data_IF_028259905260
#
_entry.id   IF_028259905260
#
_cell.length_a   1.000
_cell.length_b   1.000
_cell.length_c   1.000
_cell.angle_alpha   90.00
_cell.angle_beta   90.00
_cell.angle_gamma   90.00
#
_symmetry.space_group_name_H-M   'P 1'
#
loop_
_entity.id
_entity.type
_entity.pdbx_description
1 polymer ?
#
# COMPACT_ATOMS: atom_id res chain seq x y z
N UNK A 1 10.57 -8.42 -40.23
CA UNK A 1 11.67 -8.63 -39.02
C UNK A 1 11.50 -6.52 -38.70
N UNK A 2 10.61 -6.11 -37.83
CA UNK A 2 10.29 -4.73 -37.57
C UNK A 2 11.04 -4.38 -36.17
N UNK A 3 12.36 -3.65 -36.45
CA UNK A 3 13.03 -3.32 -35.85
C UNK A 3 12.46 -3.17 -34.25
N UNK A 4 12.03 -3.65 -32.87
CA UNK A 4 11.80 -2.95 -31.65
C UNK A 4 12.38 -1.62 -31.48
N UNK A 5 11.76 -0.45 -31.20
CA UNK A 5 12.47 0.97 -31.33
C UNK A 5 12.22 0.75 -29.31
N UNK A 6 13.49 1.42 -28.68
CA UNK A 6 13.30 1.12 -27.37
C UNK A 6 13.60 2.58 -27.12
N UNK A 7 13.08 3.50 -26.14
CA UNK A 7 13.01 5.03 -26.45
C UNK A 7 13.55 4.94 -24.51
N UNK A 8 14.38 5.88 -24.31
CA UNK A 8 14.70 6.31 -22.88
C UNK A 8 14.46 8.56 -22.96
N UNK A 9 13.58 8.64 -21.97
CA UNK A 9 13.22 9.92 -22.34
C UNK A 9 12.77 10.35 -23.42
N UNK A 10 12.05 9.67 -24.49
CA UNK A 10 11.92 9.96 -25.77
C UNK A 10 12.55 9.62 -27.12
N UNK A 11 13.29 9.32 -26.54
CA UNK A 11 14.78 9.07 -27.95
C UNK A 11 15.19 7.69 -27.77
N UNK A 12 15.84 7.44 -29.26
CA UNK A 12 15.82 5.53 -29.36
C UNK A 12 16.75 5.64 -29.03
N UNK A 13 16.91 4.21 -28.23
CA UNK A 13 18.87 3.90 -27.91
C UNK A 13 18.60 2.34 -27.89
N UNK A 14 20.23 1.73 -27.88
CA UNK A 14 20.58 0.45 -28.71
C UNK A 14 21.12 0.29 -27.52
N UNK A 15 21.68 0.62 -26.17
CA UNK A 15 22.40 1.14 -25.09
C UNK A 15 22.01 1.98 -24.15
N UNK A 16 21.65 1.32 -22.74
CA UNK A 16 21.33 2.59 -21.96
C UNK A 16 21.76 1.62 -20.38
N UNK A 17 22.36 2.31 -19.25
CA UNK A 17 22.78 2.21 -18.35
C UNK A 17 21.63 2.83 -17.21
N UNK A 18 20.85 2.19 -16.69
CA UNK A 18 19.58 2.57 -15.96
C UNK A 18 19.93 2.57 -14.28
N UNK A 19 19.53 3.93 -13.88
CA UNK A 19 19.61 4.12 -12.68
C UNK A 19 17.65 3.56 -12.11
N UNK A 20 18.02 3.02 -10.91
CA UNK A 20 16.78 1.97 -10.25
C UNK A 20 16.45 2.91 -8.67
N UNK A 21 17.42 3.51 -8.12
CA UNK A 21 16.90 3.74 -6.73
C UNK A 21 16.77 5.14 -6.65
N UNK A 22 15.37 4.94 -5.59
CA UNK A 22 14.57 6.11 -5.04
C UNK A 22 13.59 6.70 -6.49
N UNK A 23 14.01 6.71 -7.57
CA UNK A 23 13.39 7.28 -8.73
C UNK A 23 14.38 6.78 -9.50
N UNK A 24 13.40 5.68 -10.10
CA UNK A 24 14.09 4.70 -11.44
C UNK A 24 13.66 5.28 -12.62
N UNK A 25 14.78 5.23 -13.26
CA UNK A 25 14.54 5.58 -14.92
C UNK A 25 13.52 4.57 -15.80
N UNK A 26 13.09 4.82 -16.84
CA UNK A 26 12.47 4.18 -17.50
C UNK A 26 12.24 4.33 -18.95
N UNK A 27 12.25 3.22 -19.52
CA UNK A 27 12.35 3.16 -20.65
C UNK A 27 10.61 2.60 -21.17
N UNK A 28 10.43 3.32 -22.72
CA UNK A 28 9.48 2.55 -23.36
C UNK A 28 9.57 1.48 -24.44
N UNK A 29 8.58 0.85 -24.71
CA UNK A 29 8.68 -0.13 -25.82
C UNK A 29 7.41 -0.45 -26.54
N UNK A 30 6.73 0.44 -27.47
CA UNK A 30 5.89 0.29 -27.68
C UNK A 30 4.99 1.58 -26.73
N UNK A 31 3.50 0.49 -26.18
CA UNK A 31 2.68 0.91 -24.77
C UNK A 31 3.07 0.82 -24.16
N UNK A 32 4.37 -0.27 -23.51
CA UNK A 32 4.30 -0.53 -22.64
C UNK A 32 5.63 0.52 -21.85
N UNK A 33 5.79 1.14 -20.92
CA UNK A 33 6.41 1.44 -19.37
C UNK A 33 7.40 0.52 -18.89
N UNK A 34 8.72 0.71 -18.89
CA UNK A 34 9.03 -0.16 -18.11
C UNK A 34 10.03 0.46 -16.92
N UNK A 35 10.37 -0.38 -16.11
CA UNK A 35 11.42 0.39 -14.87
C UNK A 35 11.71 -0.83 -14.39
N UNK A 36 13.26 -0.97 -14.05
CA UNK A 36 14.00 -1.40 -12.78
C UNK A 36 13.79 -1.43 -11.42
N UNK A 37 13.32 -2.35 -10.80
CA UNK A 37 13.33 -2.50 -9.60
C UNK A 37 13.36 -3.48 -8.78
N UNK A 38 14.36 -3.24 -7.70
CA UNK A 38 15.24 -3.97 -6.43
C UNK A 38 14.08 -4.20 -5.71
N UNK A 39 14.30 -5.69 -5.36
CA UNK A 39 13.40 -6.10 -4.02
C UNK A 39 14.45 -7.12 -3.13
N UNK A 40 14.36 -6.71 -2.14
CA UNK A 40 15.30 -7.60 -1.27
C UNK A 40 17.21 -7.45 -2.21
N UNK A 41 17.28 -8.82 -2.38
CA UNK A 41 18.47 -9.27 -3.58
C UNK A 41 17.87 -9.72 -4.78
N UNK A 42 16.69 -9.10 -5.24
CA UNK A 42 16.01 -9.84 -6.19
C UNK A 42 16.18 -8.25 -7.27
N UNK A 43 16.66 -8.57 -8.53
CA UNK A 43 16.04 -7.36 -9.62
C UNK A 43 14.86 -7.85 -10.32
N UNK A 44 13.96 -7.13 -10.26
CA UNK A 44 12.84 -7.50 -11.02
C UNK A 44 12.68 -5.99 -12.72
N UNK A 45 11.89 -6.52 -13.32
CA UNK A 45 11.37 -5.19 -14.22
C UNK A 45 9.43 -4.75 -14.35
N UNK A 46 9.35 -3.69 -14.17
CA UNK A 46 8.38 -3.59 -13.61
C UNK A 46 7.58 -3.20 -14.84
N UNK A 47 6.75 -3.51 -15.57
CA UNK A 47 6.04 -3.27 -16.77
C UNK A 47 4.61 -3.11 -16.50
N UNK A 48 4.09 -1.72 -17.42
CA UNK A 48 3.07 -0.91 -16.84
C UNK A 48 2.48 -0.84 -18.84
N UNK A 49 1.53 -1.34 -19.06
CA UNK A 49 0.99 -1.03 -20.05
C UNK A 49 -0.46 -0.01 -20.21
N UNK A 50 -0.38 1.04 -20.64
CA UNK A 50 -1.09 1.79 -20.83
C UNK A 50 -2.39 0.95 -21.71
N UNK A 51 -2.48 0.05 -22.37
CA UNK A 51 -3.62 -0.72 -23.32
C UNK A 51 -3.74 -1.96 -22.49
N UNK A 52 -3.33 -2.15 -21.13
CA UNK A 52 -3.49 -3.56 -20.49
C UNK A 52 -4.99 -3.93 -20.73
N UNK A 53 -5.70 -5.15 -20.86
CA UNK A 53 -6.75 -5.40 -20.88
C UNK A 53 -7.57 -5.03 -19.39
N UNK A 54 -6.97 -5.24 -18.84
CA UNK A 54 -7.44 -5.13 -17.11
C UNK A 54 -7.78 -3.36 -16.58
N UNK A 55 -6.97 -2.96 -17.15
CA UNK A 55 -6.91 -1.05 -16.97
C UNK A 55 -8.29 -0.52 -17.94
N UNK A 56 -8.26 -1.25 -19.24
CA UNK A 56 -9.39 -0.95 -20.15
C UNK A 56 -10.26 -1.03 -19.72
N UNK A 57 -10.70 -2.60 -19.08
CA UNK A 57 -12.16 -3.06 -18.38
C UNK A 57 -12.43 -2.29 -16.92
N UNK A 58 -11.70 -1.69 -15.92
CA UNK A 58 -11.48 -1.15 -15.10
C UNK A 58 -12.90 -0.39 -15.05
N UNK A 59 -13.75 -0.31 -14.38
CA UNK A 59 -15.16 -0.01 -13.98
C UNK A 59 -15.02 1.13 -12.81
N UNK A 60 -13.80 1.68 -12.34
CA UNK A 60 -13.77 2.05 -10.89
C UNK A 60 -13.66 1.56 -9.41
N UNK A 61 -13.59 2.08 -8.18
CA UNK A 61 -13.44 1.59 -6.84
C UNK A 61 -14.99 1.73 -6.76
N UNK A 62 -15.23 0.72 -5.62
CA UNK A 62 -16.43 0.84 -5.07
C UNK A 62 -15.95 1.33 -3.43
N UNK A 63 -16.95 1.78 -2.76
CA UNK A 63 -16.86 2.35 -1.50
C UNK A 63 -17.70 2.22 -0.75
N UNK A 64 -17.44 1.92 0.83
CA UNK A 64 -18.32 1.52 1.75
C UNK A 64 -19.49 3.35 1.69
N UNK A 65 -20.63 3.72 1.83
CA UNK A 65 -21.07 5.37 2.23
C UNK A 65 -20.07 5.49 3.65
N UNK A 66 -19.55 7.24 3.63
CA UNK A 66 -19.04 7.45 5.03
C UNK A 66 -19.93 7.43 6.27
N UNK A 67 -19.12 6.91 7.18
CA UNK A 67 -19.71 6.93 8.62
C UNK A 67 -18.86 8.41 9.26
N UNK A 68 -19.28 8.57 10.30
CA UNK A 68 -18.56 9.42 11.09
C UNK A 68 -17.84 8.36 12.35
N UNK A 69 -18.95 7.45 12.89
CA UNK A 69 -18.25 6.02 13.34
C UNK A 69 -17.02 5.51 13.41
N UNK A 70 -16.76 5.88 11.79
CA UNK A 70 -15.48 4.90 11.57
C UNK A 70 -14.33 5.85 11.42
N UNK A 71 -14.58 7.61 11.60
CA UNK A 71 -13.54 8.16 12.16
C UNK A 71 -13.53 9.04 13.59
N UNK A 72 -11.76 8.09 13.93
CA UNK A 72 -11.51 8.17 15.30
C UNK A 72 -10.55 8.35 15.42
N UNK A 73 -10.59 9.29 16.90
CA UNK A 73 -8.98 10.26 17.44
C UNK A 73 -8.35 9.01 18.22
N UNK A 74 -6.96 8.30 18.20
CA UNK A 74 -6.28 7.85 18.97
C UNK A 74 -5.53 8.79 19.93
N UNK A 75 -5.16 8.09 20.59
CA UNK A 75 -3.37 8.75 21.29
C UNK A 75 -2.39 7.98 20.71
N UNK A 76 -1.46 8.70 20.26
CA UNK A 76 -0.05 8.21 20.19
C UNK A 76 0.62 8.19 21.08
N UNK A 77 1.15 6.86 21.17
CA UNK A 77 2.07 6.70 22.39
C UNK A 77 3.05 6.29 21.72
N UNK A 78 4.36 7.48 21.85
CA UNK A 78 5.98 6.91 21.02
C UNK A 78 6.48 5.94 21.99
N UNK A 79 7.39 5.22 21.15
CA UNK A 79 8.70 4.81 21.57
C UNK A 79 9.86 6.20 21.93
N UNK A 80 10.44 5.67 22.89
CA UNK A 80 11.89 6.39 22.75
C UNK A 80 12.87 6.57 21.75
N UNK A 81 12.80 5.25 21.21
CA UNK A 81 13.13 4.97 19.76
C UNK A 81 12.73 4.20 18.87
N UNK A 82 12.56 4.66 17.51
CA UNK A 82 11.49 3.48 16.49
C UNK A 82 12.34 2.06 16.74
N UNK A 83 11.09 1.37 16.85
CA UNK A 83 11.39 -0.22 17.48
C UNK A 83 11.15 -0.63 15.63
N UNK A 84 11.69 -1.90 15.45
CA UNK A 84 12.12 -2.95 14.47
C UNK A 84 10.52 -3.56 14.43
N UNK A 85 9.72 -3.59 13.50
CA UNK A 85 8.79 -4.40 12.99
C UNK A 85 8.68 -5.28 11.67
N UNK A 86 8.61 -6.76 12.08
CA UNK A 86 8.77 -7.52 10.72
C UNK A 86 6.84 -7.32 9.94
N UNK A 87 7.12 -7.09 9.08
CA UNK A 87 6.24 -7.03 7.71
C UNK A 87 6.49 -8.04 6.21
N UNK A 88 5.60 -8.94 6.95
CA UNK A 88 5.44 -9.90 5.41
C UNK A 88 5.22 -9.07 4.30
N UNK A 89 5.38 -9.44 2.86
CA UNK A 89 5.02 -8.59 1.92
C UNK A 89 3.99 -10.29 0.69
N UNK A 90 3.77 -10.27 -0.48
CA UNK A 90 2.80 -11.07 -0.68
C UNK A 90 3.78 -12.27 -1.09
N UNK A 91 4.82 -11.67 -1.52
CA UNK A 91 5.63 -12.92 -2.02
C UNK A 91 6.30 -13.75 -0.87
N UNK A 92 6.07 -13.72 0.28
CA UNK A 92 7.19 -14.55 1.47
C UNK A 92 8.57 -13.60 1.53
N UNK A 93 8.67 -12.62 1.10
CA UNK A 93 9.69 -11.91 2.07
C UNK A 93 9.32 -11.00 3.01
N UNK A 94 10.28 -11.05 4.24
CA UNK A 94 10.29 -10.40 5.13
C UNK A 94 10.88 -8.91 4.75
N UNK A 95 10.11 -8.18 5.31
CA UNK A 95 10.41 -6.51 5.39
C UNK A 95 10.66 -5.67 6.91
N UNK A 96 12.31 -5.29 7.12
CA UNK A 96 11.73 -4.87 8.29
C UNK A 96 11.93 -3.69 8.11
N UNK A 97 10.73 -3.11 8.97
CA UNK A 97 10.24 -1.53 8.92
C UNK A 97 10.25 -1.24 10.78
N UNK A 98 10.85 0.42 10.29
CA UNK A 98 10.52 0.96 12.04
C UNK A 98 9.18 1.45 11.95
N UNK A 99 8.54 0.91 13.64
CA UNK A 99 7.01 1.80 14.32
C UNK A 99 7.79 2.82 15.06
N UNK A 100 7.25 3.93 14.87
CA UNK A 100 7.71 4.92 15.92
C UNK A 100 6.64 5.47 17.30
N UNK A 101 5.69 4.24 17.36
CA UNK A 101 5.12 3.94 18.51
C UNK A 101 3.74 3.40 18.19
N UNK A 102 2.81 3.70 18.90
CA UNK A 102 1.53 2.71 18.70
C UNK A 102 0.66 3.87 19.24
N UNK A 103 -0.87 3.47 18.24
CA UNK A 103 -1.70 4.66 18.40
C UNK A 103 -2.67 3.47 18.79
N UNK A 104 -3.47 4.07 20.18
CA UNK A 104 -4.59 3.40 20.75
C UNK A 104 -5.56 3.65 20.71
N UNK A 105 -6.92 3.45 20.64
CA UNK A 105 -7.83 4.33 20.41
C UNK A 105 -9.01 3.31 20.89
N UNK A 106 -10.71 3.66 20.84
CA UNK A 106 -11.75 2.96 20.70
C UNK A 106 -12.55 3.15 19.64
N UNK A 107 -12.91 1.77 19.06
CA UNK A 107 -13.94 1.49 17.32
C UNK A 107 -15.09 0.65 18.16
N UNK A 108 -16.06 1.05 18.12
CA UNK A 108 -17.23 0.30 18.64
C UNK A 108 -17.42 -0.70 19.59
N UNK A 109 -16.97 0.30 20.69
CA UNK A 109 -16.81 -0.11 22.43
C UNK A 109 -15.62 -1.03 22.21
N UNK A 110 -14.64 -0.87 21.46
CA UNK A 110 -13.43 -1.55 21.77
C UNK A 110 -12.18 -1.37 21.85
N UNK A 111 -11.61 -1.35 22.71
CA UNK A 111 -9.95 -0.75 22.64
C UNK A 111 -8.77 -1.57 21.59
N UNK A 112 -8.37 -0.57 20.92
CA UNK A 112 -7.36 -1.28 19.76
C UNK A 112 -6.32 -0.32 19.92
N UNK A 113 -5.08 -1.22 19.60
CA UNK A 113 -3.81 -0.81 19.28
C UNK A 113 -3.06 -1.17 17.54
N UNK A 114 -2.76 -0.37 16.91
CA UNK A 114 -2.26 -0.55 15.49
C UNK A 114 -0.49 0.25 15.65
N UNK A 115 0.33 -0.54 15.04
CA UNK A 115 1.79 -0.19 15.09
C UNK A 115 1.70 0.67 13.18
N UNK A 116 1.93 1.71 13.21
CA UNK A 116 2.01 2.86 12.15
C UNK A 116 3.50 2.07 12.09
N UNK A 117 3.93 2.65 10.20
CA UNK A 117 5.20 2.69 9.89
C UNK A 117 5.12 4.36 9.25
N UNK A 118 6.65 4.70 9.14
CA UNK A 118 6.82 6.43 8.26
C UNK A 118 6.79 6.39 7.33
N UNK A 119 6.07 6.97 6.14
CA UNK A 119 6.89 7.09 4.89
C UNK A 119 7.31 7.80 4.17
N UNK A 120 8.07 7.92 3.41
CA UNK A 120 9.31 9.08 3.09
C UNK A 120 8.46 10.61 2.61
N UNK A 121 6.91 10.80 2.58
CA UNK A 121 6.08 11.81 2.73
C UNK A 121 5.64 12.04 3.95
N UNK A 122 6.56 11.72 5.05
CA UNK A 122 5.83 11.87 6.53
C UNK A 122 4.64 11.55 6.63
N UNK A 123 3.67 10.56 6.61
CA UNK A 123 2.90 10.10 6.62
C UNK A 123 3.17 9.04 7.71
N UNK A 124 2.16 8.64 8.76
CA UNK A 124 1.96 7.37 9.16
C UNK A 124 0.98 6.47 8.04
N UNK A 125 1.65 5.21 7.95
CA UNK A 125 1.27 4.44 7.12
C UNK A 125 0.62 3.03 7.78
N UNK A 126 -0.13 2.33 7.94
CA UNK A 126 -0.99 1.61 8.68
C UNK A 126 -1.48 0.32 7.79
N UNK A 127 -0.92 -0.87 7.78
CA UNK A 127 -1.50 -1.53 7.26
C UNK A 127 -2.22 -2.74 8.31
N UNK A 128 -3.46 -2.81 7.94
CA UNK A 128 -4.51 -3.15 8.43
C UNK A 128 -5.08 -4.47 8.05
N UNK A 129 -5.79 -5.43 8.26
CA UNK A 129 -6.39 -6.67 8.64
C UNK A 129 -7.88 -6.35 9.77
N UNK A 130 -8.76 -6.60 8.94
CA UNK A 130 -10.46 -6.69 9.44
C UNK A 130 -11.33 -7.76 9.40
N UNK A 131 -12.25 -7.90 10.28
CA UNK A 131 -13.52 -9.44 9.81
C UNK A 131 -13.71 -9.40 8.23
N UNK A 132 -14.11 -7.86 7.54
CA UNK A 132 -14.77 -7.96 6.84
C UNK A 132 -14.02 -8.27 5.28
N UNK A 133 -12.54 -8.65 5.78
CA UNK A 133 -11.64 -9.09 4.92
C UNK A 133 -12.00 -10.39 3.98
N UNK A 134 -12.30 -10.83 2.59
CA UNK A 134 -12.44 -12.26 2.06
C UNK A 134 -14.18 -12.16 2.10
N UNK A 135 -14.88 -10.77 3.18
CA UNK A 135 -16.11 -10.87 2.79
C UNK A 135 -16.69 -9.88 1.63
N UNK A 136 -16.61 -9.03 2.24
CA UNK A 136 -16.90 -7.30 1.25
C UNK A 136 -15.53 -6.62 1.26
N UNK A 137 -14.04 -6.66 2.00
CA UNK A 137 -13.21 -5.91 1.28
C UNK A 137 -11.93 -6.70 1.01
N UNK A 138 -10.43 -6.41 0.78
CA UNK A 138 -9.92 -7.14 0.31
C UNK A 138 -8.93 -7.91 1.07
N UNK A 139 -8.76 -9.45 0.57
CA UNK A 139 -8.90 -10.85 1.31
C UNK A 139 -7.28 -10.70 2.26
N UNK A 140 -6.37 -9.90 1.59
CA UNK A 140 -5.28 -9.23 2.49
C UNK A 140 -5.36 -8.27 3.21
N UNK A 141 -6.15 -7.80 3.60
CA UNK A 141 -5.96 -5.88 4.08
C UNK A 141 -5.75 -5.03 3.62
N UNK A 142 -5.68 -4.06 3.82
CA UNK A 142 -6.46 -2.53 3.38
C UNK A 142 -5.36 -1.73 3.85
N UNK A 143 -4.99 -0.68 3.54
CA UNK A 143 -3.96 0.66 3.69
C UNK A 143 -5.13 1.38 4.00
N UNK A 144 -4.48 2.53 5.48
CA UNK A 144 -4.99 3.36 6.29
C UNK A 144 -3.55 4.63 5.99
N UNK A 145 -4.08 5.81 5.48
CA UNK A 145 -2.83 7.28 5.51
C UNK A 145 -3.42 7.73 6.80
N UNK A 146 -2.59 8.47 7.69
CA UNK A 146 -3.01 9.31 8.56
C UNK A 146 -1.92 9.98 8.71
N UNK A 147 -2.01 11.36 9.05
CA UNK A 147 -0.52 12.46 9.42
C UNK A 147 -0.07 12.36 10.40
N UNK A 148 0.88 12.94 10.76
CA UNK A 148 2.07 12.84 12.40
C UNK A 148 0.84 13.36 13.32
N UNK A 149 1.33 12.71 14.47
CA UNK A 149 0.60 12.95 15.31
C UNK A 149 0.76 14.85 16.03
N UNK A 150 -0.39 14.94 16.20
CA UNK A 150 -0.82 16.47 17.32
C UNK A 150 -1.11 16.44 18.14
N UNK A 151 -0.39 17.20 19.17
CA UNK A 151 -0.33 16.99 20.68
C UNK A 151 -0.77 15.98 21.15
N UNK A 152 0.18 14.76 20.73
CA UNK A 152 -0.17 14.02 20.91
C UNK A 152 -1.30 12.23 20.43
N UNK A 153 -2.20 13.32 19.39
CA UNK A 153 -3.26 12.71 18.99
C UNK A 153 -2.98 12.34 17.64
N UNK A 154 -3.77 11.66 16.79
CA UNK A 154 -3.46 11.35 15.27
C UNK A 154 -5.02 10.52 15.23
N UNK A 155 -5.48 11.19 13.55
CA UNK A 155 -7.24 10.85 13.28
C UNK A 155 -6.73 10.02 12.39
N UNK A 156 -7.46 8.79 12.91
CA UNK A 156 -7.74 7.98 12.02
C UNK A 156 -9.43 7.24 11.44
N UNK A 157 -9.33 7.61 9.96
CA UNK A 157 -10.22 8.28 9.35
C UNK A 157 -10.62 6.53 8.20
N UNK A 158 -10.96 5.99 9.31
CA UNK A 158 -10.87 4.22 8.21
C UNK A 158 -12.12 4.54 7.23
N UNK A 159 -13.10 5.63 6.53
CA UNK A 159 -13.29 5.84 5.74
C UNK A 159 -12.70 5.64 4.10
N UNK A 160 -11.61 6.36 4.59
CA UNK A 160 -10.25 6.50 3.81
C UNK A 160 -9.69 5.09 3.75
N UNK A 161 -9.64 4.22 3.88
CA UNK A 161 -9.05 3.08 4.24
C UNK A 161 -8.96 2.27 2.51
N UNK A 162 -7.88 2.20 1.53
CA UNK A 162 -7.97 1.92 0.09
C UNK A 162 -7.30 0.13 0.26
N UNK A 163 -7.48 -0.61 -0.97
CA UNK A 163 -6.66 -1.34 -1.42
C UNK A 163 -5.71 -1.64 -1.56
N UNK A 164 -5.01 -2.26 -1.59
CA UNK A 164 -3.11 -2.63 -1.36
C UNK A 164 -3.59 -2.76 -3.78
N UNK A 165 -2.27 -2.55 -3.95
CA UNK A 165 -1.70 -2.21 -5.54
C UNK A 165 -2.11 -3.70 -5.78
N UNK A 166 -1.81 -4.76 -5.26
CA UNK A 166 -2.28 -6.66 -5.05
C UNK A 166 -3.76 -6.53 -5.78
N UNK A 167 -4.38 -6.11 -4.86
CA UNK A 167 -5.92 -5.94 -5.65
C UNK A 167 -6.24 -6.09 -7.18
N UNK A 168 -5.50 -5.04 -7.82
CA UNK A 168 -5.61 -4.96 -9.07
C UNK A 168 -4.48 -5.66 -9.77
N UNK A 169 -3.53 -5.95 -9.21
CA UNK A 169 -2.72 -6.72 -9.98
C UNK A 169 -1.53 -7.97 -9.51
N UNK A 170 -1.93 -9.33 -10.28
CA UNK A 170 -0.75 -10.35 -9.74
C UNK A 170 0.83 -9.85 -9.46
N UNK A 171 1.20 -8.88 -9.84
CA UNK A 171 2.38 -8.77 -10.23
C UNK A 171 3.25 -7.51 -8.97
N UNK A 172 2.60 -7.25 -8.13
CA UNK A 172 2.68 -5.96 -7.36
C UNK A 172 3.45 -6.99 -5.90
N UNK A 173 3.86 -6.65 -4.77
CA UNK A 173 4.65 -7.26 -3.86
C UNK A 173 4.31 -6.51 -2.85
N UNK A 174 3.17 -5.95 -2.52
CA UNK A 174 2.57 -5.23 -1.09
C UNK A 174 3.04 -5.94 -0.17
N UNK A 175 3.21 -5.26 0.87
CA UNK A 175 3.37 -5.70 2.52
C UNK A 175 1.91 -5.80 3.02
N UNK A 176 1.83 -7.02 3.89
CA UNK A 176 0.91 -7.74 4.62
C UNK A 176 0.57 -7.39 5.95
N UNK A 177 -0.41 -7.00 6.95
CA UNK A 177 -0.44 -6.10 7.95
C UNK A 177 0.18 -7.16 8.97
N UNK A 178 0.74 -6.31 9.72
CA UNK A 178 1.77 -7.20 11.04
C UNK A 178 0.75 -7.64 11.65
N UNK A 179 0.64 -8.68 12.88
CA UNK A 179 -0.23 -9.50 13.44
C UNK A 179 -0.86 -8.62 14.07
N UNK A 180 -0.44 -7.56 15.17
CA UNK A 180 -0.20 -6.49 15.65
C UNK A 180 -1.80 -5.39 15.07
N UNK A 181 -1.71 -5.61 13.77
CA UNK A 181 -2.91 -4.66 12.96
C UNK A 181 -3.78 -5.15 12.53
N UNK A 182 -4.26 -6.64 13.37
CA UNK A 182 -5.08 -7.58 12.52
C UNK A 182 -6.25 -7.42 13.97
N UNK A 183 -7.37 -6.55 13.31
CA UNK A 183 -8.31 -6.23 14.29
C UNK A 183 -9.66 -7.27 14.01
N UNK A 184 -10.31 -8.12 15.63
CA UNK A 184 -11.11 -8.90 15.16
C UNK A 184 -12.24 -8.05 15.69
N UNK A 185 -12.81 -7.32 14.44
CA UNK A 185 -14.33 -6.91 14.53
C UNK A 185 -14.61 -6.57 12.55
N UNK A 186 -15.75 -6.34 12.27
CA UNK A 186 -16.16 -6.18 11.11
C UNK A 186 -16.13 -4.24 10.71
N UNK A 187 -15.22 -3.64 9.88
CA UNK A 187 -14.77 -2.17 9.75
C UNK A 187 -15.58 -2.10 8.18
N UNK A 188 -16.99 -1.86 8.45
CA UNK A 188 -18.12 -1.40 7.06
C UNK A 188 -17.85 0.02 6.52
N UNK A 189 -16.08 0.25 6.23
CA UNK A 189 -15.79 1.70 5.90
C UNK A 189 -14.42 1.79 4.80
N UNK A 190 -14.25 2.38 4.08
CA UNK A 190 -13.54 2.51 3.39
C UNK A 190 -13.69 1.64 1.69
N UNK A 191 -12.78 1.73 1.17
CA UNK A 191 -12.71 0.51 -0.20
C UNK A 191 -13.16 -0.95 0.30
N UNK A 192 -13.97 -0.85 -0.89
CA UNK A 192 -14.82 -2.64 -1.37
C UNK A 192 -13.91 -3.07 -2.00
N UNK A 193 -13.69 -4.48 -1.84
CA UNK A 193 -13.27 -5.83 -2.84
C UNK A 193 -13.82 -5.38 -4.22
N UNK A 194 -13.14 -4.93 -5.45
CA UNK A 194 -13.28 -4.85 -6.99
C UNK A 194 -14.58 -6.29 -7.01
N UNK A 195 -15.57 -5.90 -7.30
CA UNK A 195 -16.36 -7.36 -8.28
C UNK A 195 -15.27 -7.60 -9.00
N UNK A 196 -14.98 -8.44 -9.25
CA UNK A 196 -14.11 -9.26 -10.63
C UNK A 196 -15.24 -9.88 -11.55
#
# INVERSE_FOLDING_TARGET
NDTVVVTVKGKPVREFVMKFEKQPDSFHVGTLNLSVIKRANRYGLRVRDKNSPQRLAFKGLHWFPARSSYRVVATFVPYAEPREIKIMNVLGDELKEKTPGTLSFTLNGKRFELRPIVEEEKKLFIIFKDSTAGKTTYPAGRYLYADLPKDGKVVLDFNRAENPPCAFTKYATCPLPPRQNIMKIAINAGEMKNVR
#
